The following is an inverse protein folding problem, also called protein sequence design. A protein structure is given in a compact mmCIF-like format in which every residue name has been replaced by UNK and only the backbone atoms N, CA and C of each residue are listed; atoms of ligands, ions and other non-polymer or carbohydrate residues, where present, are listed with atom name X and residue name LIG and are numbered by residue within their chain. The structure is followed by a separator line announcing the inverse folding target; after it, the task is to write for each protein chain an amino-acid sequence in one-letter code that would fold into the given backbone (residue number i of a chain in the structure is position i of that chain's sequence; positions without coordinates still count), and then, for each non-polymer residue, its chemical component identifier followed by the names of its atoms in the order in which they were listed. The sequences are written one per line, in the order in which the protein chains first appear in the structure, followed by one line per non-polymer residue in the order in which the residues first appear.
data_IF_631558415879
#
_entry.id   IF_631558415879
#
_cell.length_a   1.000
_cell.length_b   1.000
_cell.length_c   1.000
_cell.angle_alpha   90.00
_cell.angle_beta   90.00
_cell.angle_gamma   90.00
#
_symmetry.space_group_name_H-M   'P 1'
#
loop_
_entity.id
_entity.type
_entity.pdbx_description
1 polymer ?
#
# COMPACT_ATOMS: atom_id res chain seq x y z
N UNK A 1 11.45 10.81 -1.39
CA UNK A 1 12.10 9.73 -2.64
C UNK A 1 12.93 10.64 -3.52
N UNK A 2 13.92 10.54 -3.99
CA UNK A 2 14.58 11.51 -5.37
C UNK A 2 14.58 10.09 -6.34
N UNK A 3 14.94 10.71 -7.58
CA UNK A 3 14.69 10.68 -8.82
C UNK A 3 15.69 9.43 -8.66
N UNK A 4 16.11 8.12 -9.35
CA UNK A 4 17.44 7.33 -9.52
C UNK A 4 18.13 7.52 -10.43
N UNK A 5 17.28 8.27 -11.41
CA UNK A 5 18.15 8.35 -13.01
C UNK A 5 17.14 9.24 -13.17
N UNK A 6 17.98 10.34 -14.76
CA UNK A 6 17.52 11.40 -15.27
C UNK A 6 17.85 11.18 -16.42
N UNK A 7 17.98 12.54 -17.76
CA UNK A 7 18.08 12.56 -18.57
C UNK A 7 18.82 13.80 -18.45
N UNK A 8 20.39 13.89 -19.21
CA UNK A 8 21.40 15.00 -19.70
C UNK A 8 21.72 14.92 -21.41
N UNK A 9 22.30 16.09 -21.82
CA UNK A 9 22.83 15.68 -23.04
C UNK A 9 24.25 14.79 -22.88
N UNK A 10 24.53 13.98 -24.03
CA UNK A 10 25.51 13.04 -24.24
C UNK A 10 27.06 13.85 -23.82
N UNK A 11 27.79 13.13 -23.25
CA UNK A 11 29.04 13.51 -22.83
C UNK A 11 28.84 14.86 -21.52
N UNK A 12 27.46 14.85 -20.86
CA UNK A 12 27.25 15.42 -19.85
C UNK A 12 26.78 14.73 -18.87
N UNK A 13 27.70 15.05 -17.05
CA UNK A 13 27.44 14.44 -16.20
C UNK A 13 26.23 15.00 -15.45
N UNK A 14 25.15 14.18 -15.25
CA UNK A 14 23.72 14.71 -14.89
C UNK A 14 23.93 14.86 -12.90
N UNK A 15 23.98 16.43 -12.84
CA UNK A 15 24.22 16.64 -11.28
C UNK A 15 22.95 17.30 -10.99
N UNK A 16 22.59 16.32 -9.63
CA UNK A 16 21.40 16.58 -8.84
C UNK A 16 21.38 16.57 -7.68
N UNK A 17 20.93 17.77 -6.92
CA UNK A 17 21.03 17.62 -5.24
C UNK A 17 20.16 16.88 -4.62
N UNK A 18 20.57 15.57 -4.05
CA UNK A 18 19.87 14.75 -3.31
C UNK A 18 19.76 15.25 -2.06
N UNK A 19 18.32 15.24 -1.43
CA UNK A 19 18.21 15.46 0.03
C UNK A 19 19.39 14.62 1.65
N UNK A 20 20.02 15.28 1.56
CA UNK A 20 20.95 14.02 2.88
C UNK A 20 20.47 14.73 4.13
N UNK A 21 20.00 13.62 4.46
CA UNK A 21 19.40 13.79 6.18
C UNK A 21 19.02 12.19 6.64
N UNK A 22 18.96 11.94 7.91
CA UNK A 22 18.50 11.14 8.40
C UNK A 22 17.00 10.83 8.19
N UNK A 23 16.41 9.97 7.35
CA UNK A 23 15.02 9.28 6.55
C UNK A 23 14.57 8.87 7.68
N UNK A 24 13.59 9.31 8.44
CA UNK A 24 12.43 8.50 9.02
C UNK A 24 11.69 7.28 8.24
N UNK A 25 11.79 5.95 8.75
CA UNK A 25 11.07 4.91 8.16
C UNK A 25 9.91 5.22 8.11
N UNK A 26 8.95 5.31 7.20
CA UNK A 26 7.21 5.46 7.25
C UNK A 26 6.42 4.53 6.72
N UNK A 27 5.83 3.81 6.69
CA UNK A 27 4.75 2.60 6.56
C UNK A 27 3.63 3.37 6.41
N UNK A 28 3.45 3.23 5.20
CA UNK A 28 1.96 2.95 4.83
C UNK A 28 1.10 1.65 4.42
N UNK A 29 0.05 1.63 4.76
CA UNK A 29 -0.85 0.60 4.78
C UNK A 29 -2.28 0.81 4.52
N UNK A 30 -2.81 0.21 3.64
CA UNK A 30 -3.79 0.31 2.81
C UNK A 30 -4.86 -1.06 1.90
N UNK A 31 -6.25 -1.11 1.81
CA UNK A 31 -6.74 -2.02 0.98
C UNK A 31 -7.02 -1.48 0.31
N UNK A 32 -7.26 -2.84 -0.81
CA UNK A 32 -8.07 -2.46 -2.48
C UNK A 32 -9.15 -3.09 -2.49
N UNK A 33 -9.97 -2.35 -2.97
CA UNK A 33 -11.26 -2.71 -3.29
C UNK A 33 -11.38 -2.73 -4.50
N UNK A 34 -12.61 -3.50 -5.18
CA UNK A 34 -12.80 -3.75 -6.77
C UNK A 34 -12.82 -2.18 -7.21
N UNK A 35 -13.63 -1.19 -6.63
CA UNK A 35 -13.89 -0.27 -7.38
C UNK A 35 -13.15 1.60 -6.20
N UNK A 36 -12.12 1.21 -5.44
CA UNK A 36 -11.66 1.72 -4.57
C UNK A 36 -10.29 1.64 -3.89
N UNK A 37 -9.26 2.34 -3.43
CA UNK A 37 -8.81 1.96 -2.12
C UNK A 37 -9.28 2.27 -0.95
N UNK A 38 -9.56 2.06 0.46
CA UNK A 38 -9.82 1.81 1.26
C UNK A 38 -8.81 1.52 2.79
N UNK A 39 -9.07 1.94 3.76
CA UNK A 39 -8.37 1.58 5.14
C UNK A 39 -7.45 2.28 5.17
N UNK A 40 -6.50 3.76 4.62
CA UNK A 40 -5.20 4.24 4.31
C UNK A 40 -5.05 4.33 5.94
N UNK A 41 -3.40 4.04 6.07
CA UNK A 41 -2.99 4.51 7.02
C UNK A 41 -1.72 4.69 7.12
N UNK A 42 -1.18 5.47 8.03
CA UNK A 42 0.00 5.47 8.08
C UNK A 42 1.13 5.55 9.67
N UNK A 43 2.17 5.12 9.28
CA UNK A 43 3.18 4.36 10.58
C UNK A 43 4.18 5.50 11.14
N UNK A 44 4.86 5.55 11.56
CA UNK A 44 6.39 5.99 11.68
C UNK A 44 6.80 4.79 12.32
N UNK A 45 7.93 4.46 11.03
CA UNK A 45 8.20 3.18 11.70
C UNK A 45 8.45 1.93 10.60
N UNK A 46 8.97 1.02 11.01
CA UNK A 46 8.68 -0.44 10.40
C UNK A 46 7.32 -1.40 10.89
N UNK A 47 6.53 -1.84 10.20
CA UNK A 47 5.67 -2.20 10.43
C UNK A 47 5.59 -3.67 11.34
N UNK A 48 5.44 -3.65 12.47
CA UNK A 48 5.49 -5.42 13.46
C UNK A 48 4.15 -5.52 13.60
N UNK A 49 3.77 -7.14 14.29
CA UNK A 49 3.06 -7.72 14.70
C UNK A 49 1.41 -6.80 15.70
N UNK A 50 1.88 -6.20 16.28
CA UNK A 50 1.20 -5.16 16.99
C UNK A 50 1.06 -4.11 16.52
N UNK A 51 1.43 -3.19 15.68
CA UNK A 51 1.28 -2.40 14.80
C UNK A 51 0.35 -3.08 13.81
N UNK A 52 0.35 -3.76 12.84
CA UNK A 52 -0.25 -4.46 12.09
C UNK A 52 -1.65 -4.90 12.51
N UNK A 53 -1.57 -5.29 13.93
CA UNK A 53 -3.08 -5.84 14.72
C UNK A 53 -3.67 -4.39 14.77
N UNK A 54 -2.91 -3.49 15.30
CA UNK A 54 -3.76 -2.15 15.85
C UNK A 54 -4.57 -1.57 14.58
N UNK A 55 -3.68 -1.91 13.02
CA UNK A 55 -4.12 -1.40 11.76
C UNK A 55 -5.89 -2.18 11.61
N UNK A 56 -5.65 -3.24 11.52
CA UNK A 56 -6.60 -4.11 11.54
C UNK A 56 -7.99 -4.04 12.47
N UNK A 57 -7.48 -3.56 13.65
CA UNK A 57 -8.52 -3.37 15.03
C UNK A 57 -9.22 -2.33 14.31
N UNK A 58 -8.39 -0.86 14.39
CA UNK A 58 -9.45 0.24 14.31
C UNK A 58 -9.64 0.77 12.56
N UNK A 59 -8.73 0.44 11.54
CA UNK A 59 -8.65 0.85 10.60
C UNK A 59 -9.31 0.12 9.52
N UNK A 60 -9.20 -0.87 9.06
CA UNK A 60 -9.63 -1.81 8.47
C UNK A 60 -10.81 -2.78 8.71
N UNK A 61 -10.79 -3.19 9.93
CA UNK A 61 -12.35 -3.72 10.46
C UNK A 61 -13.37 -2.74 10.30
N UNK A 62 -13.77 -2.01 10.67
CA UNK A 62 -14.64 -0.68 10.43
C UNK A 62 -15.17 -0.61 8.72
N UNK A 63 -14.09 -1.35 7.99
CA UNK A 63 -14.70 -0.76 5.91
C UNK A 63 -15.05 -2.41 5.83
N UNK A 64 -15.38 -3.73 6.84
CA UNK A 64 -15.19 -4.82 6.58
C UNK A 64 -16.67 -5.19 6.31
N UNK A 65 -17.20 -5.98 6.00
CA UNK A 65 -18.79 -6.64 5.48
C UNK A 65 -19.15 -7.82 5.44
N UNK A 66 -19.75 -8.43 6.22
CA UNK A 66 -20.45 -9.84 6.10
C UNK A 66 -20.31 -10.20 4.83
N UNK A 67 -19.93 -11.45 4.33
CA UNK A 67 -19.13 -11.89 3.02
C UNK A 67 -17.68 -11.84 2.64
N UNK A 68 -17.50 -10.38 2.99
CA UNK A 68 -15.67 -10.05 2.34
C UNK A 68 -14.88 -11.28 2.19
N UNK A 69 -14.43 -10.90 1.42
CA UNK A 69 -12.82 -11.95 1.09
C UNK A 69 -11.59 -11.29 1.40
N UNK A 70 -11.22 -10.93 2.50
CA UNK A 70 -9.60 -10.34 2.95
C UNK A 70 -8.50 -11.24 2.46
N UNK A 71 -7.75 -10.49 1.41
CA UNK A 71 -6.71 -11.48 0.83
C UNK A 71 -5.55 -10.64 0.98
N UNK A 72 -4.26 -11.57 1.72
CA UNK A 72 -3.50 -10.89 2.26
C UNK A 72 -1.96 -12.20 2.17
N UNK A 73 -1.01 -11.04 1.93
CA UNK A 73 0.47 -11.68 1.74
C UNK A 73 0.92 -12.28 2.73
N UNK A 74 2.06 -13.48 3.11
CA UNK A 74 2.36 -14.53 3.69
C UNK A 74 2.96 -13.83 4.85
N UNK A 75 3.41 -12.58 5.39
CA UNK A 75 4.48 -12.01 6.21
C UNK A 75 3.83 -12.64 7.23
N UNK A 76 5.34 -12.62 8.37
CA UNK A 76 4.80 -12.93 9.54
C UNK A 76 4.21 -12.23 10.55
N UNK A 77 4.48 -10.65 10.44
CA UNK A 77 3.33 -9.45 10.58
C UNK A 77 2.30 -10.03 10.98
N UNK A 78 1.37 -10.70 9.49
CA UNK A 78 -0.06 -10.82 8.62
C UNK A 78 -0.51 -12.06 9.59
N UNK A 79 0.02 -12.95 9.78
CA UNK A 79 -0.20 -14.65 10.55
C UNK A 79 -0.87 -14.39 12.01
N UNK A 80 -0.92 -13.16 12.79
CA UNK A 80 -1.17 -13.27 13.68
C UNK A 80 -2.94 -14.20 14.15
N UNK A 81 -3.07 -14.85 15.19
CA UNK A 81 -4.43 -15.44 15.24
C UNK A 81 -5.45 -14.77 15.66
N UNK A 82 -4.86 -13.05 16.41
CA UNK A 82 -5.92 -12.62 16.66
C UNK A 82 -6.37 -11.61 15.60
N UNK A 83 -5.48 -11.61 14.34
CA UNK A 83 -6.00 -10.48 12.94
C UNK A 83 -7.13 -12.07 12.35
N UNK A 84 -6.95 -13.18 12.56
CA UNK A 84 -7.69 -14.31 11.76
C UNK A 84 -9.08 -13.79 12.70
N UNK A 85 -9.12 -13.91 13.64
CA UNK A 85 -10.32 -13.59 14.88
C UNK A 85 -11.33 -12.03 14.65
N UNK A 86 -9.96 -11.40 14.52
CA UNK A 86 -10.85 -9.95 14.22
C UNK A 86 -11.50 -10.02 12.80
N UNK A 87 -10.62 -10.38 11.56
CA UNK A 87 -11.79 -10.47 10.80
C UNK A 87 -12.35 -11.40 10.32
N UNK A 88 -13.08 -12.58 11.09
CA UNK A 88 -14.06 -13.69 11.10
C UNK A 88 -14.96 -12.84 12.01
N UNK A 89 -14.67 -11.59 12.96
CA UNK A 89 -15.96 -11.51 13.75
C UNK A 89 -16.93 -10.23 12.94
N UNK A 90 -15.65 -9.34 11.91
CA UNK A 90 -16.65 -8.82 10.76
C UNK A 90 -17.89 -9.96 9.96
N UNK A 91 -17.89 -11.30 10.02
CA UNK A 91 -18.07 -12.13 9.10
C UNK A 91 -17.24 -12.36 7.88
N UNK A 92 -15.82 -12.00 8.03
CA UNK A 92 -15.20 -11.46 6.73
C UNK A 92 -14.39 -12.88 6.49
N UNK A 93 -13.85 -13.83 5.72
CA UNK A 93 -13.09 -14.76 5.55
C UNK A 93 -11.64 -14.07 4.81
N UNK A 94 -10.66 -15.04 5.86
CA UNK A 94 -9.26 -14.54 5.53
C UNK A 94 -8.44 -15.85 4.70
N UNK A 95 -7.83 -15.30 3.62
CA UNK A 95 -6.78 -16.34 2.86
C UNK A 95 -5.69 -15.61 2.56
N UNK A 96 -4.32 -16.35 2.76
CA UNK A 96 -2.74 -15.65 2.46
C UNK A 96 -2.55 -16.10 1.32
N UNK A 97 -1.77 -15.61 0.53
CA UNK A 97 -1.31 -15.70 -0.59
C UNK A 97 0.24 -16.59 -0.43
N UNK A 98 0.71 -17.74 -1.77
CA UNK A 98 1.70 -18.23 -1.09
C UNK A 98 2.95 -17.23 -0.85
N UNK A 99 3.88 -17.89 -0.08
CA UNK A 99 4.90 -17.05 0.20
C UNK A 99 5.58 -16.67 -1.59
N UNK A 100 6.25 -15.57 -1.67
CA UNK A 100 7.02 -15.11 -2.69
C UNK A 100 6.08 -14.81 -4.07
N UNK A 101 4.70 -14.69 -3.75
CA UNK A 101 4.02 -14.42 -4.86
C UNK A 101 3.21 -12.62 -5.18
N UNK A 102 4.37 -12.09 -5.06
CA UNK A 102 3.42 -10.43 -5.50
C UNK A 102 2.84 -10.36 -6.31
N UNK A 103 2.84 -11.08 -7.62
CA UNK A 103 2.44 -11.02 -8.80
C UNK A 103 1.10 -11.69 -8.42
N UNK A 104 0.22 -12.28 -7.64
CA UNK A 104 -0.80 -12.15 -7.06
C UNK A 104 -1.53 -11.29 -6.29
N UNK A 105 -0.48 -10.02 -5.71
CA UNK A 105 -1.08 -9.14 -4.56
C UNK A 105 -0.93 -8.42 -5.37
N UNK A 106 -2.77 -7.68 -5.83
CA UNK A 106 -2.96 -6.27 -6.83
C UNK A 106 -2.70 -5.31 -6.25
N UNK A 107 -2.59 -4.91 -4.93
CA UNK A 107 -1.93 -3.73 -3.98
C UNK A 107 -1.11 -3.91 -4.19
N UNK A 108 0.47 -4.29 -5.06
CA UNK A 108 1.26 -4.23 -4.92
C UNK A 108 1.29 -3.06 -5.95
N UNK A 109 0.58 -2.92 -7.66
CA UNK A 109 0.17 -2.28 -8.57
C UNK A 109 0.35 -0.78 -7.98
N UNK A 110 -0.92 -0.87 -7.25
CA UNK A 110 -1.22 0.80 -6.35
C UNK A 110 0.38 0.92 -5.61
N UNK A 111 0.93 0.47 -4.83
CA UNK A 111 1.95 0.87 -4.41
C UNK A 111 2.94 1.40 -5.49
N UNK A 112 3.01 0.56 -6.49
CA UNK A 112 3.78 0.85 -7.44
C UNK A 112 3.76 2.41 -8.01
N UNK A 113 2.31 2.73 -8.70
CA UNK A 113 2.08 3.86 -9.14
C UNK A 113 2.24 5.16 -8.34
N UNK A 114 2.16 4.47 -6.94
CA UNK A 114 2.13 5.51 -5.79
C UNK A 114 3.69 6.30 -5.40
N UNK A 115 4.40 4.94 -5.54
CA UNK A 115 5.77 5.69 -5.56
C UNK A 115 6.09 6.09 -6.29
N UNK A 116 5.82 5.97 -8.00
CA UNK A 116 5.87 6.89 -8.89
C UNK A 116 5.87 8.34 -8.80
N UNK A 117 4.40 8.41 -8.16
CA UNK A 117 3.83 10.12 -7.76
C UNK A 117 4.49 10.61 -6.90
N UNK A 118 5.05 9.73 -5.85
CA UNK A 118 5.83 10.53 -4.55
C UNK A 118 7.31 10.38 -5.33
N UNK A 119 7.64 10.38 -5.83
CA UNK A 119 8.93 10.52 -6.37
C UNK A 119 8.87 11.76 -7.06
N UNK A 120 8.09 12.22 -7.77
CA UNK A 120 7.96 13.35 -8.99
C UNK A 120 7.62 14.47 -8.16
N UNK A 121 6.95 14.01 -7.01
CA UNK A 121 5.77 15.39 -5.62
C UNK A 121 7.39 16.17 -5.21
N UNK A 122 8.81 15.09 -4.83
CA UNK A 122 9.88 15.67 -4.07
C UNK A 122 9.61 15.78 -2.53
N UNK A 123 8.16 15.26 -1.97
CA UNK A 123 7.86 15.72 -0.32
C UNK A 123 8.95 15.53 0.39
N UNK A 124 9.54 16.43 1.16
CA UNK A 124 10.45 16.06 1.85
C UNK A 124 10.12 16.52 3.67
N UNK A 125 8.65 16.70 3.78
CA UNK A 125 8.75 16.09 5.33
C UNK A 125 7.62 15.37 5.61
N UNK A 126 7.27 14.80 6.53
CA UNK A 126 6.44 13.65 6.85
C UNK A 126 4.86 14.33 6.57
N UNK A 127 4.53 15.40 7.13
CA UNK A 127 3.61 15.63 6.32
C UNK A 127 2.86 16.07 5.06
N UNK A 128 4.21 16.42 4.29
CA UNK A 128 3.96 17.03 3.02
C UNK A 128 4.02 15.64 1.91
N UNK A 129 4.39 14.25 2.95
CA UNK A 129 4.42 12.54 1.96
C UNK A 129 2.99 12.63 2.36
N UNK A 130 2.38 12.99 3.52
CA UNK A 130 0.87 12.25 3.89
C UNK A 130 0.28 13.38 3.25
N UNK A 131 -0.18 14.09 2.58
CA UNK A 131 -0.58 15.27 2.15
C UNK A 131 -0.50 14.84 0.41
N UNK A 132 0.58 14.54 -0.04
CA UNK A 132 0.44 14.02 -1.52
C UNK A 132 0.29 12.38 -1.17
N UNK A 133 0.16 11.51 -0.64
CA UNK A 133 -0.73 10.30 -0.84
C UNK A 133 -1.90 10.67 -1.22
N UNK A 134 -2.63 11.25 0.47
CA UNK A 134 -4.03 11.87 0.45
C UNK A 134 -4.74 12.49 -1.32
N UNK A 135 -3.95 13.67 -1.82
CA UNK A 135 -4.48 13.99 -3.20
C UNK A 135 -3.61 12.67 -4.57
N UNK A 136 -2.96 11.84 -4.51
CA UNK A 136 -2.56 10.65 -5.05
C UNK A 136 -3.45 9.74 -5.19
N UNK A 137 -4.56 9.08 -4.10
CA UNK A 137 -5.47 8.22 -4.00
C UNK A 137 -6.70 8.64 -4.53
N UNK A 138 -6.64 9.98 -4.61
CA UNK A 138 -7.81 10.67 -5.23
C UNK A 138 -7.99 10.65 -6.81
N UNK A 139 -6.44 10.00 -7.05
CA UNK A 139 -6.34 9.61 -8.77
C UNK A 139 -6.78 8.35 -9.08
N UNK A 140 -7.08 7.43 -8.19
CA UNK A 140 -7.08 5.99 -8.26
C UNK A 140 -8.66 6.12 -8.81
N UNK A 141 -8.87 5.71 -9.72
CA UNK A 141 -10.59 5.33 -10.56
C UNK A 141 -11.32 3.57 -10.25
N UNK A 142 -12.21 3.48 -10.01
CA UNK A 142 -13.00 2.53 -10.10
C UNK A 142 -12.56 1.17 -11.27
N UNK A 143 -12.40 1.34 -12.46
CA UNK A 143 -12.18 0.82 -13.51
C UNK A 143 -10.39 0.75 -13.32
N UNK A 144 -9.84 1.68 -12.57
CA UNK A 144 -8.52 1.00 -12.49
C UNK A 144 -8.43 0.00 -11.65
N UNK A 145 -8.75 0.28 -10.23
CA UNK A 145 -8.79 -0.92 -9.20
C UNK A 145 -9.29 -1.82 -9.69
N UNK A 146 -10.07 -1.87 -10.26
CA UNK A 146 -11.07 -3.64 -10.73
C UNK A 146 -9.74 -3.81 -11.79
N UNK A 147 -9.19 -3.04 -12.39
CA UNK A 147 -7.88 -3.70 -13.73
C UNK A 147 -6.88 -4.04 -12.85
N UNK A 148 -6.36 -3.76 -11.78
CA UNK A 148 -5.23 -3.88 -10.95
C UNK A 148 -6.13 -5.79 -10.02
N UNK A 149 -7.15 -6.15 -9.83
CA UNK A 149 -7.61 -7.21 -9.50
C UNK A 149 -7.90 -8.50 -10.51
N UNK A 150 -8.00 -7.87 -11.65
CA UNK A 150 -7.90 -8.55 -13.38
C UNK A 150 -6.62 -8.97 -13.74
N UNK A 151 -5.61 -8.32 -13.47
CA UNK A 151 -4.28 -8.52 -13.86
C UNK A 151 -3.32 -9.42 -13.02
N UNK A 152 -4.25 -9.70 -11.44
CA UNK A 152 -3.28 -10.52 -10.49
C UNK A 152 -4.61 -11.76 -9.67
N UNK A 153 -5.87 -11.81 -11.48
CA UNK A 153 -5.86 -13.10 -11.58
C UNK A 153 -7.46 -13.20 -10.78
N UNK A 154 -7.97 -11.97 -10.29
CA UNK A 154 -8.99 -11.67 -9.36
C UNK A 154 -10.07 -11.17 -10.51
N UNK A 155 -10.98 -12.05 -10.67
CA UNK A 155 -12.13 -12.03 -12.16
C UNK A 155 -13.57 -11.85 -11.20
N UNK A 156 -14.41 -11.14 -11.08
CA UNK A 156 -15.50 -10.49 -10.92
C UNK A 156 -16.49 -11.95 -11.73
N UNK A 157 -17.07 -13.05 -11.46
CA UNK A 157 -17.65 -14.06 -12.12
C UNK A 157 -19.03 -13.84 -12.02
#
# INVERSE_FOLDING_TARGET
MAPLRGWAPRGRRLTAKVPHGRWKTMTFLAALRHDRIEAPWFIEGPIDGDSFRLYVDKVLLPTLRPGDIVVMDNLGSHRSKIVRQLIRSAGAKLFFLPKYSPDLNPIEQVFAKLKHFLRNAAARTVEAVCLAIGEILQLFTPEECASYLANSGYRRT
#
